data_IF_471369726597
#
_entry.id   IF_471369726597
#
_cell.length_a   1.000
_cell.length_b   1.000
_cell.length_c   1.000
_cell.angle_alpha   90.00
_cell.angle_beta   90.00
_cell.angle_gamma   90.00
#
_symmetry.space_group_name_H-M   'P 1'
#
loop_
_entity.id
_entity.type
_entity.pdbx_description
1 polymer ?
#
# COMPACT_ATOMS: atom_id res chain seq x y z
N UNK A 1 3.68 -5.62 10.76
CA UNK A 1 3.66 -6.90 11.07
C UNK A 1 3.97 -7.32 10.02
N UNK A 2 4.65 -8.76 10.25
CA UNK A 2 5.14 -10.37 9.90
C UNK A 2 4.81 -10.92 8.45
N UNK A 3 4.80 -11.19 7.40
CA UNK A 3 4.41 -11.98 6.85
C UNK A 3 4.52 -13.69 7.28
N UNK A 4 3.02 -13.93 6.87
CA UNK A 4 2.58 -15.15 7.78
C UNK A 4 1.55 -14.91 8.81
N UNK A 5 1.91 -13.51 9.54
CA UNK A 5 0.91 -12.65 10.41
C UNK A 5 -0.85 -13.19 10.13
N UNK A 6 -1.53 -13.61 11.03
CA UNK A 6 -3.12 -13.90 10.87
C UNK A 6 -3.25 -12.49 11.40
N UNK A 7 -4.40 -11.89 10.02
CA UNK A 7 -5.06 -10.49 10.59
C UNK A 7 -6.46 -10.97 11.40
N UNK A 8 -6.02 -9.75 12.19
CA UNK A 8 -7.06 -8.91 12.80
C UNK A 8 -7.03 -7.78 12.88
N UNK A 9 -8.07 -7.30 12.21
CA UNK A 9 -8.86 -5.86 12.00
C UNK A 9 -8.52 -4.89 12.56
N UNK A 10 -8.22 -5.21 14.30
CA UNK A 10 -7.67 -3.77 15.20
C UNK A 10 -6.23 -3.69 14.94
N UNK A 11 -5.22 -4.76 14.69
CA UNK A 11 -4.12 -4.79 14.41
C UNK A 11 -3.58 -4.00 12.98
N UNK A 12 -4.67 -4.36 12.43
CA UNK A 12 -4.22 -3.36 11.23
C UNK A 12 -4.52 -1.90 10.90
N UNK A 13 -5.69 -1.30 11.46
CA UNK A 13 -5.78 0.03 12.24
C UNK A 13 -5.21 0.57 13.19
N UNK A 14 -4.54 0.02 13.97
CA UNK A 14 -3.02 0.24 15.02
C UNK A 14 -1.85 0.33 13.91
N UNK A 15 -1.63 -0.37 12.49
CA UNK A 15 -0.56 -0.67 12.04
C UNK A 15 -0.21 0.84 11.06
N UNK A 16 -1.97 0.78 10.66
CA UNK A 16 -1.76 2.34 9.94
C UNK A 16 -1.54 3.41 10.40
N UNK A 17 -1.93 3.19 11.76
CA UNK A 17 -1.99 4.39 12.66
C UNK A 17 -0.80 4.77 13.36
N UNK A 18 0.08 3.66 13.48
CA UNK A 18 1.14 3.59 13.87
C UNK A 18 2.55 4.29 12.24
N UNK A 19 1.64 3.79 10.99
CA UNK A 19 2.06 4.26 9.71
C UNK A 19 2.33 5.72 9.73
N UNK A 20 0.91 6.10 9.86
CA UNK A 20 0.89 7.66 10.18
C UNK A 20 1.60 8.32 11.02
N UNK A 21 1.93 7.95 12.21
CA UNK A 21 2.24 8.39 13.62
C UNK A 21 4.06 8.50 13.29
N UNK A 22 4.42 7.52 13.05
CA UNK A 22 5.58 7.37 12.70
C UNK A 22 6.07 8.08 11.00
N UNK A 23 5.22 8.64 10.68
CA UNK A 23 5.51 9.84 9.49
C UNK A 23 4.96 11.17 9.90
N UNK A 24 4.34 11.41 11.38
CA UNK A 24 4.25 12.58 11.48
C UNK A 24 5.22 13.28 12.30
N UNK A 25 6.26 12.35 13.27
CA UNK A 25 7.26 12.54 13.63
C UNK A 25 8.34 13.24 12.53
N UNK A 26 8.50 13.74 11.57
CA UNK A 26 9.38 14.57 10.35
C UNK A 26 9.68 13.26 9.52
N UNK A 27 9.36 12.28 9.01
CA UNK A 27 10.47 11.40 8.27
C UNK A 27 9.37 11.20 7.32
N UNK A 28 8.28 12.08 6.98
CA UNK A 28 7.50 11.52 5.71
C UNK A 28 6.72 13.01 4.51
N UNK A 29 7.15 13.15 3.13
CA UNK A 29 6.69 14.23 2.13
C UNK A 29 4.92 14.35 2.51
N UNK A 30 4.43 15.09 2.85
CA UNK A 30 3.24 15.62 2.57
C UNK A 30 2.02 15.13 2.07
N UNK A 31 2.64 14.96 1.06
CA UNK A 31 1.38 14.02 -0.42
C UNK A 31 0.88 12.03 0.25
N UNK A 32 2.18 11.90 1.33
CA UNK A 32 2.27 10.57 1.16
C UNK A 32 1.13 10.48 2.52
N UNK A 33 1.27 11.26 3.24
CA UNK A 33 0.10 11.89 4.51
C UNK A 33 -1.12 11.75 4.26
N UNK A 34 -1.42 12.09 2.70
CA UNK A 34 -2.63 12.56 2.59
C UNK A 34 -3.09 10.96 2.06
N UNK A 35 -2.24 10.75 1.25
CA UNK A 35 -2.85 8.89 0.74
C UNK A 35 -3.09 8.10 2.05
N UNK A 36 -2.24 7.97 3.04
CA UNK A 36 -2.46 7.14 4.71
C UNK A 36 -3.37 7.47 4.96
N UNK A 37 -4.08 9.19 4.92
CA UNK A 37 -5.16 9.39 5.64
C UNK A 37 -6.34 9.48 5.19
N UNK A 38 -6.49 9.36 3.74
CA UNK A 38 -7.47 8.81 2.63
C UNK A 38 -8.03 7.73 3.07
N UNK A 39 -6.70 6.59 3.06
CA UNK A 39 -7.21 4.82 3.40
C UNK A 39 -7.88 4.49 4.73
N UNK A 40 -7.68 5.80 5.68
CA UNK A 40 -7.84 5.24 6.80
C UNK A 40 -9.32 5.99 6.89
N UNK A 41 -9.54 6.94 6.15
CA UNK A 41 -11.18 7.65 5.89
C UNK A 41 -11.93 6.54 5.02
N UNK A 42 -11.69 6.36 4.48
CA UNK A 42 -12.34 5.26 3.53
C UNK A 42 -12.60 3.92 3.82
N UNK A 43 -11.91 3.38 5.01
CA UNK A 43 -12.03 1.99 6.37
C UNK A 43 -11.44 0.74 5.35
N UNK A 44 -10.25 1.56 4.17
CA UNK A 44 -9.59 -0.01 3.95
C UNK A 44 -8.65 -0.23 4.50
N UNK A 45 -8.19 0.75 5.66
CA UNK A 45 -7.52 0.76 6.81
C UNK A 45 -7.68 -0.90 7.78
N UNK A 46 -8.97 -1.69 7.01
CA UNK A 46 -9.32 -2.84 7.61
C UNK A 46 -9.17 -3.94 6.66
N UNK A 47 -8.34 -3.46 5.29
CA UNK A 47 -8.37 -4.55 4.51
C UNK A 47 -6.94 -4.75 3.88
N UNK A 48 -6.49 -3.62 3.54
CA UNK A 48 -4.89 -3.76 3.70
C UNK A 48 -4.13 -3.59 4.55
N UNK A 49 -2.63 -4.39 4.38
CA UNK A 49 -1.59 -4.27 5.07
C UNK A 49 -0.65 -2.93 4.55
N UNK A 50 -0.37 -1.98 5.82
CA UNK A 50 0.41 -1.51 5.20
C UNK A 50 1.99 -1.64 5.69
N UNK A 51 2.97 -1.16 5.15
CA UNK A 51 4.55 -1.33 5.11
C UNK A 51 5.23 -0.33 5.40
N UNK A 52 6.45 0.00 5.16
CA UNK A 52 6.83 1.63 4.75
C UNK A 52 8.45 0.91 4.95
N UNK A 53 9.31 1.37 3.74
CA UNK A 53 10.67 1.82 3.59
C UNK A 53 11.10 2.18 3.42
N UNK A 54 11.77 3.44 4.12
CA UNK A 54 12.66 4.72 3.51
C UNK A 54 11.92 5.50 2.66
N UNK A 55 10.68 6.14 2.92
CA UNK A 55 9.75 7.49 2.15
C UNK A 55 9.08 6.40 1.31
N UNK A 56 9.22 5.45 1.51
CA UNK A 56 8.01 4.67 0.45
C UNK A 56 6.98 4.00 1.43
N UNK A 57 5.77 4.45 1.12
CA UNK A 57 4.48 3.45 1.41
C UNK A 57 4.45 2.05 0.58
N UNK A 58 4.17 1.27 1.32
CA UNK A 58 3.47 -0.69 0.92
C UNK A 58 2.22 -0.42 1.15
N UNK A 59 1.69 -1.12 0.20
CA UNK A 59 -0.02 -1.35 0.41
C UNK A 59 -0.02 -2.52 -0.11
N UNK A 60 -0.42 -3.33 0.87
CA UNK A 60 -0.09 -5.31 0.27
C UNK A 60 -1.90 -5.65 0.83
N UNK A 61 -2.01 -6.73 -0.17
CA UNK A 61 -3.09 -7.53 -0.06
C UNK A 61 -3.15 -8.39 0.93
N UNK A 62 -3.73 -8.85 1.61
CA UNK A 62 -3.67 -10.18 2.49
C UNK A 62 -4.32 -11.22 1.79
N UNK A 63 -3.96 -12.60 2.00
CA UNK A 63 -4.12 -14.00 1.19
C UNK A 63 -4.46 -14.30 2.91
N UNK A 64 -5.52 -15.36 2.16
CA UNK A 64 -6.10 -16.66 3.53
C UNK A 64 -6.11 -15.97 4.92
N UNK A 65 -6.46 -14.80 5.16
CA UNK A 65 -6.19 -13.95 6.43
C UNK A 65 -4.79 -13.90 6.93
N UNK A 66 -4.13 -13.73 6.12
CA UNK A 66 -2.43 -13.79 6.55
C UNK A 66 -1.86 -12.34 5.82
N UNK A 67 -0.74 -11.58 6.61
CA UNK A 67 0.12 -10.65 6.17
C UNK A 67 0.77 -10.88 5.21
N UNK A 68 0.78 -10.79 3.48
CA UNK A 68 1.20 -11.46 2.40
C UNK A 68 1.83 -10.07 1.60
N UNK A 69 2.69 -10.35 1.30
CA UNK A 69 3.49 -9.06 0.30
C UNK A 69 3.65 -9.40 -1.26
N UNK A 70 2.68 -10.48 -1.47
CA UNK A 70 2.82 -10.94 -3.08
C UNK A 70 1.59 -10.08 -3.94
N UNK A 71 1.10 -9.21 -3.76
CA UNK A 71 0.28 -8.14 -4.26
C UNK A 71 0.58 -6.59 -3.31
N UNK A 72 1.84 -5.90 -3.87
CA UNK A 72 1.89 -4.54 -3.47
C UNK A 72 2.66 -3.72 -4.21
N UNK A 73 1.11 -2.62 -4.04
CA UNK A 73 1.51 -1.07 -4.43
C UNK A 73 2.30 -0.60 -3.30
N UNK A 74 3.75 0.07 -4.23
CA UNK A 74 4.43 0.86 -3.96
C UNK A 74 4.42 2.57 -4.23
N UNK A 75 4.07 3.46 -3.26
CA UNK A 75 3.58 4.56 -3.13
C UNK A 75 4.90 5.87 -2.67
N UNK A 76 5.81 6.31 -3.48
CA UNK A 76 7.01 6.87 -3.40
C UNK A 76 6.88 8.52 -3.78
N UNK A 77 7.58 9.76 -2.86
CA UNK A 77 7.51 10.73 -3.57
C UNK A 77 8.79 11.50 -3.58
N UNK A 78 8.69 11.99 -4.40
CA UNK A 78 9.79 12.02 -5.61
C UNK A 78 9.58 14.47 -5.16
N UNK A 79 10.40 14.58 -3.94
CA UNK A 79 10.95 16.03 -3.40
C UNK A 79 10.95 17.02 -4.34
N UNK A 80 11.86 16.53 -5.85
CA UNK A 80 12.78 17.06 -6.63
C UNK A 80 11.80 17.90 -7.61
N UNK A 81 11.24 17.07 -8.39
CA UNK A 81 9.73 17.18 -9.13
C UNK A 81 8.51 17.26 -8.55
N UNK A 82 8.62 16.94 -7.47
CA UNK A 82 7.14 17.29 -6.56
C UNK A 82 6.08 16.31 -7.21
N UNK A 83 6.39 15.24 -7.38
CA UNK A 83 5.68 14.03 -7.91
C UNK A 83 5.14 13.00 -7.29
N UNK A 84 4.50 12.55 -7.08
CA UNK A 84 4.34 11.02 -6.75
C UNK A 84 3.78 9.72 -7.90
N UNK A 85 4.78 9.14 -7.54
CA UNK A 85 4.80 7.32 -7.83
C UNK A 85 4.56 6.00 -7.41
N UNK A 86 3.36 5.75 -8.31
CA UNK A 86 2.71 4.40 -8.17
C UNK A 86 3.79 3.02 -8.77
N UNK A 87 3.82 2.27 -8.36
CA UNK A 87 4.33 1.26 -8.86
C UNK A 87 3.29 -0.10 -7.89
N UNK A 88 2.69 -0.82 -8.78
CA UNK A 88 1.89 -2.38 -8.36
C UNK A 88 3.15 -3.34 -8.74
N UNK A 89 3.11 -4.30 -7.71
CA UNK A 89 4.27 -5.09 -8.31
C UNK A 89 3.51 -6.51 -8.01
N UNK A 90 3.70 -7.75 -8.11
CA UNK A 90 3.13 -9.20 -8.39
C UNK A 90 4.43 -9.60 -8.32
N UNK A 91 4.44 -11.13 -7.05
CA UNK A 91 6.12 -11.68 -6.85
C UNK A 91 5.24 -12.74 -7.35
N UNK A 92 6.44 -13.69 -8.20
CA UNK A 92 5.95 -14.90 -8.94
C UNK A 92 6.23 -16.10 -7.91
N UNK A 93 5.01 -17.10 -7.79
CA UNK A 93 4.68 -17.56 -7.15
C UNK A 93 5.91 -19.02 -6.43
N UNK A 94 6.72 -19.29 -7.63
CA UNK A 94 7.54 -20.51 -7.21
C UNK A 94 9.22 -20.35 -6.91
N UNK A 95 9.44 -18.57 -6.48
CA UNK A 95 10.62 -17.66 -5.96
C UNK A 95 10.69 -17.86 -4.51
N UNK A 96 11.72 -18.64 -4.27
CA UNK A 96 12.14 -18.43 -2.46
C UNK A 96 12.48 -16.89 -2.22
N UNK A 97 12.08 -16.49 -1.33
CA UNK A 97 12.61 -15.37 -0.50
C UNK A 97 14.09 -14.77 -0.94
N UNK A 98 14.54 -13.90 -1.67
CA UNK A 98 15.73 -13.15 -1.41
C UNK A 98 15.85 -12.29 -2.59
N UNK A 99 15.44 -12.36 -4.19
CA UNK A 99 15.86 -11.27 -4.93
C UNK A 99 14.80 -10.56 -5.07
N UNK A 100 14.93 -9.37 -5.23
CA UNK A 100 14.56 -8.12 -5.60
C UNK A 100 14.00 -8.23 -6.74
N UNK A 101 14.55 -8.79 -7.73
CA UNK A 101 14.71 -9.10 -9.26
C UNK A 101 13.41 -9.87 -9.73
N UNK A 102 12.68 -10.56 -8.80
CA UNK A 102 11.59 -11.83 -8.89
C UNK A 102 9.95 -11.03 -9.02
N UNK A 103 9.94 -9.93 -8.75
CA UNK A 103 8.98 -9.35 -8.63
C UNK A 103 8.37 -8.73 -10.24
N UNK A 104 7.21 -9.16 -10.53
CA UNK A 104 7.03 -8.15 -11.83
C UNK A 104 5.81 -6.96 -11.65
N UNK A 105 6.84 -5.95 -12.10
CA UNK A 105 5.90 -4.54 -12.49
C UNK A 105 4.82 -5.06 -13.22
N UNK A 106 3.47 -5.16 -12.78
CA UNK A 106 2.45 -4.69 -13.64
C UNK A 106 1.72 -3.75 -13.99
N UNK A 107 1.92 -2.79 -12.88
CA UNK A 107 1.52 -1.60 -13.31
C UNK A 107 2.38 -0.61 -13.04
N UNK A 108 2.28 0.83 -13.34
CA UNK A 108 3.21 1.96 -13.41
C UNK A 108 2.87 3.28 -13.48
N UNK A 109 2.33 4.29 -12.39
CA UNK A 109 2.05 5.40 -12.63
C UNK A 109 2.60 6.26 -12.02
N UNK A 110 2.83 8.13 -12.87
CA UNK A 110 3.50 8.82 -11.80
C UNK A 110 2.52 10.30 -12.19
N UNK A 111 2.47 10.90 -11.29
CA UNK A 111 1.61 11.85 -10.87
C UNK A 111 1.75 13.17 -10.84
N UNK A 112 1.12 14.23 -10.42
CA UNK A 112 1.62 15.81 -9.74
C UNK A 112 1.23 14.97 -8.11
N UNK A 113 1.49 16.12 -7.30
CA UNK A 113 1.46 15.51 -5.85
C UNK A 113 -0.07 16.04 -5.32
N UNK A 114 -0.90 17.22 -5.85
CA UNK A 114 -2.15 17.25 -5.70
C UNK A 114 -3.33 15.49 -6.38
N UNK A 115 -2.73 14.87 -7.20
CA UNK A 115 -3.19 13.90 -8.15
C UNK A 115 -3.80 12.51 -7.09
N UNK A 116 -2.38 12.00 -6.45
CA UNK A 116 -2.26 11.39 -5.63
C UNK A 116 -3.83 10.47 -4.70
N UNK A 117 -4.35 10.83 -4.93
CA UNK A 117 -5.72 9.97 -4.29
C UNK A 117 -6.49 10.03 -5.37
N UNK A 118 -6.70 10.57 -6.13
CA UNK A 118 -7.21 10.32 -7.59
C UNK A 118 -6.70 9.19 -8.12
N UNK A 119 -5.63 9.13 -8.61
CA UNK A 119 -4.85 7.99 -9.10
C UNK A 119 -4.66 6.78 -7.92
N UNK A 120 -4.59 6.62 -6.78
CA UNK A 120 -4.63 5.89 -5.79
C UNK A 120 -6.29 4.94 -6.06
N UNK A 121 -7.57 6.29 -6.37
CA UNK A 121 -8.79 5.16 -6.36
C UNK A 121 -8.96 4.90 -7.70
N UNK A 122 -8.45 5.09 -8.66
CA UNK A 122 -8.52 4.81 -10.28
C UNK A 122 -7.45 3.16 -10.23
N UNK A 123 -6.70 3.21 -9.44
CA UNK A 123 -5.79 1.68 -9.65
C UNK A 123 -6.58 0.77 -8.48
N UNK A 124 -7.37 1.40 -7.71
CA UNK A 124 -8.09 0.12 -6.63
C UNK A 124 -9.23 -0.07 -7.03
N UNK A 125 -10.10 0.39 -8.09
CA UNK A 125 -10.95 0.41 -8.80
C UNK A 125 -10.69 -0.26 -9.97
N UNK A 126 -9.80 0.28 -10.78
CA UNK A 126 -9.36 -1.01 -12.20
C UNK A 126 -8.45 -2.46 -11.58
N UNK A 127 -7.80 -2.56 -10.62
CA UNK A 127 -7.21 -3.63 -10.28
C UNK A 127 -8.01 -4.60 -9.48
N UNK A 128 -8.18 -5.60 -10.55
CA UNK A 128 -9.26 -6.75 -9.63
C UNK A 128 -8.53 -7.41 -8.42
N UNK A 129 -7.47 -7.55 -8.27
CA UNK A 129 -6.87 -7.91 -7.00
C UNK A 129 -7.31 -7.05 -5.40
N UNK A 130 -7.44 -5.62 -5.78
CA UNK A 130 -7.31 -4.57 -4.44
C UNK A 130 -9.02 -4.52 -4.50
N UNK A 131 -9.48 -4.05 -5.68
CA UNK A 131 -10.84 -4.56 -5.89
C UNK A 131 -11.84 -4.95 -4.75
N UNK A 132 -11.70 -6.74 -5.56
CA UNK A 132 -12.08 -7.68 -4.65
C UNK A 132 -11.61 -7.98 -3.32
N UNK A 133 -10.96 -7.57 -2.98
CA UNK A 133 -10.05 -7.41 -1.55
C UNK A 133 -11.08 -6.28 -0.70
N UNK A 134 -11.42 -5.67 -1.07
CA UNK A 134 -12.30 -4.18 -1.37
C UNK A 134 -13.65 -4.85 -0.81
N UNK A 135 -14.12 -5.55 -1.57
CA UNK A 135 -15.52 -6.02 -2.04
C UNK A 135 -15.85 -7.17 -0.98
N UNK A 136 -14.67 -8.14 -0.63
CA UNK A 136 -14.77 -9.12 0.54
C UNK A 136 -15.37 -8.40 1.72
N UNK A 137 -14.55 -7.60 2.35
CA UNK A 137 -14.50 -7.23 3.42
C UNK A 137 -16.19 -6.05 3.53
N UNK A 138 -16.45 -5.75 2.66
CA UNK A 138 -17.80 -4.93 2.53
C UNK A 138 -19.13 -5.74 3.18
N UNK A 139 -19.09 -7.40 2.47
CA UNK A 139 -20.17 -7.95 2.94
C UNK A 139 -20.16 -8.37 4.11
#
# INVERSE_FOLDING_TARGET
MHEGETIVVERLRIAWKDSLSVFALGGMPKPIKAIISHIISQGYDQVFVPSSSLYTLLISVPIDNKVNYFYTLRVWYDEQIQTIKFRFVQKKADEKMDSVDTRLTKWEETCQASEGIVILEEFLNSNNVFRDAIIQFRK
#
